data_IF_105413216986
#
_entry.id   IF_105413216986
#
_cell.length_a   1.000
_cell.length_b   1.000
_cell.length_c   1.000
_cell.angle_alpha   90.00
_cell.angle_beta   90.00
_cell.angle_gamma   90.00
#
_symmetry.space_group_name_H-M   'P 1'
#
loop_
_entity.id
_entity.type
_entity.pdbx_description
1 polymer ?
#
# COMPACT_ATOMS: atom_id res chain seq x y z
N UNK A 1 -31.03 12.01 7.12
CA UNK A 1 -30.45 12.73 6.10
C UNK A 1 -30.23 12.29 4.51
N UNK A 2 -30.20 13.13 4.14
CA UNK A 2 -30.05 12.73 1.96
C UNK A 2 -28.69 12.17 2.40
N UNK A 3 -28.34 11.07 1.18
CA UNK A 3 -26.94 11.12 0.71
C UNK A 3 -26.75 11.98 0.32
N UNK A 4 -25.25 12.20 0.34
CA UNK A 4 -24.36 12.99 -0.63
C UNK A 4 -23.81 12.47 -2.06
N UNK A 5 -23.73 13.54 -3.03
CA UNK A 5 -23.41 13.13 -4.68
C UNK A 5 -22.47 12.05 -4.41
N UNK A 6 -21.62 11.88 -3.21
CA UNK A 6 -19.98 11.10 -4.06
C UNK A 6 -20.49 10.36 -3.07
N UNK A 7 -21.63 9.98 -1.69
CA UNK A 7 -21.63 8.57 -1.72
C UNK A 7 -22.99 7.60 -2.78
N UNK A 8 -23.75 8.45 -3.16
CA UNK A 8 -24.46 7.79 -4.61
C UNK A 8 -23.82 7.00 -5.58
N UNK A 9 -22.57 8.18 -5.77
CA UNK A 9 -21.38 7.76 -7.45
C UNK A 9 -20.64 6.20 -6.53
N UNK A 10 -19.91 6.25 -5.70
CA UNK A 10 -19.20 5.17 -5.03
C UNK A 10 -20.40 3.83 -4.48
N UNK A 11 -21.63 4.30 -3.82
CA UNK A 11 -22.23 2.98 -4.23
C UNK A 11 -22.99 2.40 -5.51
N UNK A 12 -23.21 3.43 -6.34
CA UNK A 12 -23.49 2.95 -8.37
C UNK A 12 -21.93 2.36 -8.47
N UNK A 13 -20.94 2.69 -7.79
CA UNK A 13 -19.68 2.39 -8.86
C UNK A 13 -19.33 0.78 -8.04
N UNK A 14 -19.71 0.45 -6.36
CA UNK A 14 -19.54 -0.92 -5.80
C UNK A 14 -20.42 -1.68 -6.82
N UNK A 15 -21.91 -1.42 -6.75
CA UNK A 15 -22.81 -1.99 -7.30
C UNK A 15 -22.50 -2.59 -9.22
N UNK A 16 -21.73 -2.05 -9.86
CA UNK A 16 -21.14 -1.98 -11.35
C UNK A 16 -19.75 -3.06 -10.68
N UNK A 17 -19.30 -3.12 -9.64
CA UNK A 17 -18.39 -4.35 -9.64
C UNK A 17 -18.68 -5.46 -9.20
N UNK A 18 -19.54 -5.47 -8.32
CA UNK A 18 -20.65 -6.15 -8.13
C UNK A 18 -20.78 -7.67 -9.23
N UNK A 19 -21.71 -6.27 -9.79
CA UNK A 19 -22.50 -7.42 -11.12
C UNK A 19 -21.03 -7.42 -12.50
N UNK A 20 -20.29 -7.02 -12.34
CA UNK A 20 -19.16 -7.55 -12.99
C UNK A 20 -18.40 -8.63 -12.82
N UNK A 21 -18.09 -8.95 -11.50
CA UNK A 21 -17.95 -10.07 -10.38
C UNK A 21 -18.63 -11.32 -10.79
N UNK A 22 -20.10 -10.94 -10.43
CA UNK A 22 -20.97 -12.03 -10.89
C UNK A 22 -20.83 -12.17 -11.91
N UNK A 23 -20.94 -11.23 -13.13
CA UNK A 23 -20.51 -11.79 -14.37
C UNK A 23 -19.73 -12.95 -15.25
N UNK A 24 -18.02 -12.28 -14.45
CA UNK A 24 -16.70 -13.15 -14.53
C UNK A 24 -16.99 -14.46 -13.65
N UNK A 25 -18.18 -14.51 -12.60
CA UNK A 25 -18.11 -16.10 -11.79
C UNK A 25 -19.34 -16.49 -12.72
N UNK A 26 -20.04 -16.11 -13.44
CA UNK A 26 -21.39 -16.88 -14.20
C UNK A 26 -20.43 -17.12 -15.42
N UNK A 27 -19.73 -16.68 -16.11
CA UNK A 27 -18.89 -16.83 -17.58
C UNK A 27 -17.97 -18.28 -16.73
N UNK A 28 -17.22 -18.21 -15.77
CA UNK A 28 -16.28 -19.05 -15.48
C UNK A 28 -17.29 -20.40 -15.05
N UNK A 29 -18.51 -20.11 -14.87
CA UNK A 29 -19.34 -21.81 -13.96
C UNK A 29 -19.49 -22.11 -15.60
N UNK A 30 -19.95 -21.48 -16.35
CA UNK A 30 -20.29 -21.89 -17.96
C UNK A 30 -19.35 -22.54 -18.67
N UNK A 31 -18.20 -22.38 -18.48
CA UNK A 31 -17.27 -22.48 -18.94
C UNK A 31 -16.46 -24.25 -18.26
N UNK A 32 -17.25 -23.89 -16.98
CA UNK A 32 -16.91 -26.15 -16.40
C UNK A 32 -17.60 -27.12 -17.55
N UNK A 33 -19.14 -26.44 -17.81
CA UNK A 33 -19.97 -27.66 -18.32
C UNK A 33 -19.69 -27.97 -19.69
N UNK A 34 -18.11 -27.07 -20.45
CA UNK A 34 -18.23 -27.85 -21.61
C UNK A 34 -17.32 -29.20 -21.64
N UNK A 35 -17.67 -30.32 -22.08
CA UNK A 35 -17.19 -31.36 -22.37
C UNK A 35 -16.07 -31.31 -23.41
N UNK A 36 -15.19 -31.84 -23.04
CA UNK A 36 -14.13 -31.81 -23.95
C UNK A 36 -14.32 -32.52 -25.67
N UNK A 37 -14.58 -31.38 -26.45
CA UNK A 37 -14.47 -32.11 -27.73
C UNK A 37 -12.90 -31.93 -28.63
N UNK A 38 -12.46 -32.71 -28.74
CA UNK A 38 -11.53 -33.49 -29.70
C UNK A 38 -11.19 -32.72 -30.59
N UNK A 39 -11.04 -31.52 -30.88
CA UNK A 39 -10.32 -30.37 -31.99
C UNK A 39 -9.20 -30.30 -31.84
N UNK A 40 -7.74 -30.68 -32.78
CA UNK A 40 -6.63 -29.95 -32.63
C UNK A 40 -6.57 -28.64 -32.63
N UNK A 41 -5.58 -28.27 -31.66
CA UNK A 41 -4.77 -26.87 -31.71
C UNK A 41 -4.85 -26.03 -32.84
N UNK A 42 -5.83 -24.74 -33.45
CA UNK A 42 -5.19 -24.66 -34.60
C UNK A 42 -4.03 -23.36 -34.15
N UNK A 43 -2.78 -23.50 -34.29
CA UNK A 43 -1.82 -23.18 -34.47
C UNK A 43 -1.68 -21.76 -34.43
N UNK A 44 -1.72 -20.76 -33.37
CA UNK A 44 -1.63 -20.23 -32.91
C UNK A 44 0.04 -19.80 -33.16
N UNK A 45 0.54 -18.09 -33.95
CA UNK A 45 1.65 -17.97 -34.04
C UNK A 45 2.17 -17.57 -32.85
N UNK A 46 3.29 -17.54 -32.31
CA UNK A 46 4.04 -17.40 -30.98
C UNK A 46 3.74 -16.42 -30.27
N UNK A 47 3.47 -15.27 -30.88
CA UNK A 47 2.98 -14.00 -30.11
C UNK A 47 0.97 -14.29 -29.40
N UNK A 48 0.63 -15.41 -29.92
CA UNK A 48 -0.96 -15.45 -29.28
C UNK A 48 -0.58 -16.43 -27.87
N UNK A 49 0.19 -16.60 -27.25
CA UNK A 49 0.76 -17.37 -25.98
C UNK A 49 1.01 -16.21 -25.10
N UNK A 50 2.02 -15.50 -25.69
CA UNK A 50 2.09 -14.21 -24.84
C UNK A 50 1.00 -13.08 -24.31
N UNK A 51 -0.11 -13.15 -25.47
CA UNK A 51 -1.13 -12.51 -24.94
C UNK A 51 -2.42 -13.35 -24.15
N UNK A 52 -2.41 -14.26 -23.78
CA UNK A 52 -3.20 -15.33 -22.80
C UNK A 52 -3.14 -14.78 -21.62
N UNK A 53 -1.46 -14.41 -20.81
CA UNK A 53 -1.21 -14.07 -19.98
C UNK A 53 -1.43 -12.85 -19.59
N UNK A 54 -1.90 -11.87 -20.18
CA UNK A 54 -1.44 -10.59 -19.93
C UNK A 54 -2.98 -9.93 -19.30
N UNK A 55 -2.78 -9.32 -18.09
CA UNK A 55 -3.96 -8.27 -17.32
C UNK A 55 -4.63 -8.15 -17.86
N UNK A 56 -6.11 -7.97 -18.28
CA UNK A 56 -7.66 -7.59 -18.57
C UNK A 56 -7.77 -6.36 -17.69
N UNK A 57 -7.30 -6.90 -16.77
CA UNK A 57 -8.46 -5.90 -15.66
C UNK A 57 -6.93 -4.86 -14.97
N UNK A 58 -7.51 -3.29 -14.20
CA UNK A 58 -6.68 -3.47 -13.57
C UNK A 58 -6.51 -4.09 -12.24
N UNK A 59 -7.55 -4.25 -11.53
CA UNK A 59 -7.19 -6.16 -10.39
C UNK A 59 -6.17 -6.99 -10.99
N UNK A 60 -6.45 -7.48 -12.01
CA UNK A 60 -5.28 -8.44 -12.57
C UNK A 60 -4.02 -8.04 -12.19
N UNK A 61 -3.52 -6.80 -12.95
CA UNK A 61 -2.35 -6.04 -12.90
C UNK A 61 -1.80 -5.67 -11.14
N UNK A 62 -2.42 -5.55 -10.71
CA UNK A 62 -1.70 -5.58 -9.21
C UNK A 62 -1.02 -7.32 -8.58
N UNK A 63 0.06 -6.87 -8.55
CA UNK A 63 0.70 -7.97 -8.17
C UNK A 63 1.19 -8.48 -7.13
N UNK A 64 -0.09 -9.05 -6.19
CA UNK A 64 -0.32 -9.69 -5.39
C UNK A 64 -1.63 -10.97 -4.92
N UNK A 65 -1.41 -11.81 -4.40
CA UNK A 65 -2.41 -12.59 -4.08
C UNK A 65 -3.61 -12.31 -3.44
N UNK A 66 -2.99 -12.45 -2.03
CA UNK A 66 -3.96 -12.35 -1.00
C UNK A 66 -3.32 -11.22 0.16
N UNK A 67 -3.97 -10.71 0.89
CA UNK A 67 -3.85 -9.21 1.60
C UNK A 67 -4.63 -10.10 3.12
N UNK A 68 -3.44 -10.55 4.18
CA UNK A 68 -4.12 -10.97 5.43
C UNK A 68 -4.18 -9.89 6.44
N UNK A 69 -5.26 -9.93 7.35
CA UNK A 69 -5.70 -8.66 8.84
C UNK A 69 -4.68 -8.32 9.50
N UNK A 70 -3.18 -9.31 9.37
CA UNK A 70 -2.43 -9.08 10.20
C UNK A 70 -0.89 -8.67 9.55
N UNK A 71 -1.40 -8.17 8.45
CA UNK A 71 -0.25 -7.35 7.89
C UNK A 71 0.59 -8.28 6.36
N UNK A 72 0.24 -9.69 6.54
CA UNK A 72 1.01 -10.25 5.82
C UNK A 72 0.66 -10.10 4.28
N UNK A 73 1.42 -10.43 3.28
CA UNK A 73 0.56 -10.24 2.00
C UNK A 73 1.21 -11.42 1.13
N UNK A 74 0.44 -12.45 0.86
CA UNK A 74 0.90 -13.52 -0.72
C UNK A 74 0.89 -12.91 -1.82
N UNK A 75 2.21 -12.78 -2.33
CA UNK A 75 2.76 -12.33 -3.65
C UNK A 75 2.58 -13.33 -4.40
N UNK A 76 3.58 -14.65 -4.29
CA UNK A 76 3.26 -15.65 -5.02
C UNK A 76 2.46 -16.87 -4.57
N UNK A 77 2.91 -17.81 -5.33
CA UNK A 77 2.44 -19.21 -4.66
C UNK A 77 2.91 -19.23 -3.00
N UNK A 78 4.46 -19.13 -3.05
CA UNK A 78 4.98 -19.52 -2.25
C UNK A 78 5.92 -18.41 -1.29
N UNK A 79 5.87 -17.42 -1.85
CA UNK A 79 6.30 -15.60 -1.24
C UNK A 79 5.27 -15.28 -0.72
N UNK A 80 5.79 -14.60 0.64
CA UNK A 80 5.12 -14.14 1.80
C UNK A 80 6.03 -12.78 2.07
N UNK A 81 5.13 -11.98 2.85
CA UNK A 81 5.93 -10.45 3.06
C UNK A 81 5.15 -9.98 3.74
N UNK A 82 5.83 -8.84 4.84
CA UNK A 82 5.38 -8.32 5.95
C UNK A 82 6.08 -6.35 5.60
N UNK A 83 5.54 -5.67 6.39
CA UNK A 83 6.03 -4.07 5.62
C UNK A 83 5.81 -3.32 6.84
N UNK A 84 6.73 -2.82 7.19
CA UNK A 84 7.04 -2.09 8.46
C UNK A 84 7.87 -0.73 8.15
N UNK A 85 7.00 0.33 8.83
CA UNK A 85 6.65 1.72 8.30
C UNK A 85 7.96 2.32 9.44
N UNK A 86 9.10 3.06 9.03
CA UNK A 86 10.02 3.58 10.03
C UNK A 86 10.20 5.23 9.71
N UNK A 87 10.61 5.64 10.91
CA UNK A 87 10.72 7.31 10.76
C UNK A 87 12.10 7.99 10.72
N UNK A 88 12.12 9.09 10.11
CA UNK A 88 13.87 9.78 10.40
C UNK A 88 14.45 9.84 12.41
N UNK A 89 15.70 9.92 12.01
CA UNK A 89 16.49 10.18 12.93
C UNK A 89 17.47 11.36 12.86
N UNK A 90 17.54 12.27 14.14
CA UNK A 90 18.34 13.70 13.78
C UNK A 90 19.56 13.21 13.78
N UNK A 91 19.71 12.61 12.21
CA UNK A 91 21.74 12.32 12.03
C UNK A 91 22.14 13.73 11.88
N UNK A 92 21.53 14.47 11.45
CA UNK A 92 22.53 15.61 11.31
C UNK A 92 22.81 16.61 12.63
N UNK A 93 22.03 16.43 13.52
CA UNK A 93 22.49 16.83 14.92
C UNK A 93 23.24 16.45 15.49
N UNK A 94 23.68 15.04 15.08
CA UNK A 94 24.53 13.96 16.36
C UNK A 94 25.79 14.36 16.23
N UNK A 95 26.31 14.74 17.31
CA UNK A 95 27.81 14.68 17.61
C UNK A 95 28.65 13.54 16.59
N UNK A 96 30.03 13.69 16.46
CA UNK A 96 30.88 12.92 15.47
C UNK A 96 30.92 11.59 16.09
N UNK A 97 31.09 11.27 17.34
CA UNK A 97 30.87 9.67 17.84
C UNK A 97 29.88 9.29 17.60
N UNK A 98 28.69 9.70 18.03
CA UNK A 98 27.04 9.12 17.78
C UNK A 98 27.20 8.98 16.22
N UNK A 99 26.99 10.15 15.28
CA UNK A 99 27.34 9.32 13.68
C UNK A 99 27.89 8.27 13.44
N UNK A 100 28.95 7.86 14.02
CA UNK A 100 29.81 6.38 13.76
C UNK A 100 29.16 5.51 14.00
N UNK A 101 28.22 5.59 15.22
CA UNK A 101 27.75 4.47 16.20
C UNK A 101 26.44 4.17 15.24
N UNK A 102 25.83 5.33 14.88
CA UNK A 102 24.57 5.13 14.29
C UNK A 102 24.91 4.32 12.74
N UNK A 103 26.12 5.07 12.15
CA UNK A 103 26.24 4.18 10.54
C UNK A 103 26.97 2.99 10.89
N UNK A 104 27.80 2.44 12.59
CA UNK A 104 27.83 1.12 12.54
C UNK A 104 26.81 0.11 12.87
N UNK A 105 25.74 0.57 13.64
CA UNK A 105 24.12 0.02 13.39
C UNK A 105 23.66 -0.53 12.41
N UNK A 106 23.63 0.85 11.56
CA UNK A 106 22.81 0.69 10.34
C UNK A 106 23.78 0.11 9.57
N UNK A 107 25.05 -0.80 9.28
CA UNK A 107 25.76 -1.63 8.54
C UNK A 107 25.32 -2.68 9.41
N UNK A 108 25.07 -3.17 10.68
CA UNK A 108 24.53 -4.21 11.60
C UNK A 108 23.44 -4.71 10.89
N UNK A 109 22.42 -3.86 10.81
CA UNK A 109 21.26 -3.79 10.67
C UNK A 109 20.92 -4.60 8.93
N UNK A 110 21.57 -3.92 8.16
CA UNK A 110 21.43 -4.52 6.74
C UNK A 110 22.32 -5.90 6.80
N UNK A 111 23.48 -6.45 7.35
CA UNK A 111 24.07 -7.31 7.44
C UNK A 111 23.55 -8.62 8.24
N UNK A 112 22.21 -8.01 8.72
CA UNK A 112 20.80 -9.15 9.40
C UNK A 112 20.18 -9.82 8.35
N UNK A 113 20.14 -8.96 7.33
CA UNK A 113 19.41 -10.09 6.23
C UNK A 113 20.33 -10.47 5.21
N UNK A 114 20.35 -12.05 5.26
CA UNK A 114 20.46 -13.47 4.40
C UNK A 114 20.18 -13.27 3.33
N UNK A 115 20.47 -13.97 2.61
CA UNK A 115 20.21 -14.29 1.06
C UNK A 115 18.81 -15.13 1.20
N UNK A 116 18.31 -16.05 1.83
CA UNK A 116 17.22 -16.34 2.31
C UNK A 116 15.84 -15.32 2.37
N UNK A 117 16.29 -13.92 2.88
CA UNK A 117 15.13 -12.91 3.23
C UNK A 117 15.31 -11.85 1.96
N UNK A 118 13.76 -11.78 0.99
CA UNK A 118 13.90 -10.79 0.24
C UNK A 118 13.67 -8.96 0.98
N UNK A 119 14.46 -8.23 0.99
CA UNK A 119 14.03 -6.94 1.57
C UNK A 119 14.27 -5.83 0.30
N UNK A 120 12.92 -5.03 0.42
CA UNK A 120 12.71 -3.92 -0.19
C UNK A 120 12.58 -2.46 0.53
N UNK A 121 13.40 -1.34 0.14
CA UNK A 121 12.85 -0.03 1.10
C UNK A 121 12.28 0.43 -0.16
N UNK A 122 11.21 1.28 0.42
CA UNK A 122 10.32 1.67 -0.41
C UNK A 122 10.11 3.35 0.42
N UNK A 123 10.57 4.43 -0.65
CA UNK A 123 10.41 5.96 0.09
C UNK A 123 9.60 6.43 -1.07
N UNK A 124 8.46 6.85 -0.40
CA UNK A 124 7.14 7.76 -1.39
C UNK A 124 6.60 8.92 -0.44
N UNK A 125 7.09 10.24 -1.78
CA UNK A 125 5.93 11.17 -1.49
C UNK A 125 4.41 11.15 -2.19
N UNK A 126 4.00 11.65 -0.39
CA UNK A 126 2.80 11.60 -0.97
C UNK A 126 2.43 13.54 0.00
N UNK A 127 1.26 13.80 -0.85
CA UNK A 127 0.60 15.01 -0.69
C UNK A 127 -0.11 14.99 0.40
N UNK A 128 0.63 15.75 1.95
CA UNK A 128 -0.13 15.97 2.75
C UNK A 128 -1.28 16.47 3.07
N UNK A 129 -2.30 15.46 3.71
CA UNK A 129 -3.77 16.80 4.25
C UNK A 129 -3.50 17.16 5.05
N UNK A 130 -3.39 18.61 4.21
CA UNK A 130 -3.57 20.21 4.83
C UNK A 130 -4.11 19.99 5.79
N UNK A 131 -5.26 19.38 5.84
CA UNK A 131 -6.40 19.49 6.95
C UNK A 131 -5.94 18.33 8.11
N UNK A 132 -5.30 17.32 8.04
CA UNK A 132 -5.62 16.28 9.11
C UNK A 132 -3.62 16.91 9.79
N UNK A 133 -3.72 17.31 8.71
CA UNK A 133 -1.74 18.04 9.08
C UNK A 133 -2.42 19.53 9.96
N UNK A 134 -3.03 20.31 9.45
CA UNK A 134 -3.25 21.36 10.70
C UNK A 134 -4.24 21.10 12.22
N UNK A 135 -4.34 20.00 11.83
CA UNK A 135 -5.39 19.21 13.04
C UNK A 135 -4.42 18.62 13.78
N UNK A 136 -3.21 17.79 13.44
CA UNK A 136 -1.88 17.93 14.03
C UNK A 136 -1.17 18.96 15.34
N UNK A 137 -1.18 20.15 14.52
CA UNK A 137 -0.52 21.06 15.14
C UNK A 137 -1.32 22.10 15.63
N UNK A 138 -2.56 22.07 15.74
CA UNK A 138 -3.64 22.49 16.28
C UNK A 138 -3.70 21.76 18.16
N UNK A 139 -2.91 23.02 18.86
CA UNK A 139 -3.10 23.10 20.40
C UNK A 139 -4.20 23.39 21.06
N UNK A 140 -4.71 22.48 21.98
CA UNK A 140 -5.60 22.72 22.47
C UNK A 140 -5.38 24.30 23.32
N UNK A 141 -6.64 25.27 22.94
CA UNK A 141 -6.78 25.84 24.31
C UNK A 141 -6.80 25.47 25.99
N UNK A 142 -6.31 25.77 27.20
CA UNK A 142 -6.42 25.00 27.92
C UNK A 142 -7.38 26.07 29.08
N UNK A 143 -7.75 27.43 28.80
CA UNK A 143 -8.65 28.80 29.16
C UNK A 143 -7.74 28.97 30.32
N UNK A 144 -6.29 29.06 30.17
CA UNK A 144 -4.82 30.27 31.14
C UNK A 144 -4.70 31.40 29.96
N UNK A 145 -4.07 31.87 30.71
CA UNK A 145 -3.37 33.23 29.95
C UNK A 145 -2.03 32.93 28.89
N UNK A 146 -1.64 31.89 28.64
CA UNK A 146 -0.99 31.17 27.41
C UNK A 146 -1.67 30.76 26.08
N UNK A 147 -3.16 30.94 25.98
CA UNK A 147 -3.97 30.51 24.83
C UNK A 147 -3.06 31.81 23.76
N UNK A 148 -3.14 32.41 24.14
CA UNK A 148 -2.77 33.75 23.08
C UNK A 148 -1.62 33.13 22.03
N UNK A 149 -0.44 32.83 23.04
CA UNK A 149 0.72 32.12 22.62
C UNK A 149 0.75 30.97 22.00
N UNK A 150 -0.59 29.92 22.33
CA UNK A 150 -0.33 28.58 21.71
C UNK A 150 -1.04 28.64 20.39
N UNK A 151 -1.59 29.49 19.96
CA UNK A 151 -2.85 30.10 18.64
C UNK A 151 -1.33 30.27 18.34
N UNK A 152 -0.61 31.56 18.24
CA UNK A 152 0.38 32.54 17.73
C UNK A 152 1.48 30.98 17.52
N UNK A 153 1.95 30.29 18.27
CA UNK A 153 3.20 29.07 17.56
C UNK A 153 2.24 28.16 17.12
N UNK A 154 1.22 27.78 17.09
CA UNK A 154 0.04 26.84 16.14
C UNK A 154 -0.14 27.83 14.63
N UNK A 155 -0.34 28.95 14.35
CA UNK A 155 -0.12 30.10 13.11
C UNK A 155 0.82 29.79 12.63
N UNK A 156 2.15 30.33 13.42
CA UNK A 156 3.57 30.23 13.02
C UNK A 156 4.26 28.43 12.10
N UNK A 157 3.90 27.81 13.22
CA UNK A 157 3.64 26.24 12.28
C UNK A 157 3.32 26.09 11.18
N UNK A 158 1.90 26.46 10.83
CA UNK A 158 1.37 26.37 9.71
C UNK A 158 2.29 27.11 8.59
N UNK A 159 2.43 28.86 8.89
CA UNK A 159 2.94 29.04 7.95
C UNK A 159 4.28 28.77 7.31
N UNK A 160 5.05 27.77 7.82
CA UNK A 160 6.31 27.42 8.00
C UNK A 160 5.93 26.20 7.03
N UNK A 161 5.14 25.70 7.26
CA UNK A 161 4.80 24.18 6.31
C UNK A 161 4.18 24.58 5.13
N UNK A 162 3.38 25.60 4.98
CA UNK A 162 3.04 26.00 3.50
C UNK A 162 4.31 26.50 2.73
N UNK A 163 5.08 27.49 3.61
CA UNK A 163 6.49 27.48 2.95
C UNK A 163 7.38 26.64 2.19
N UNK A 164 7.52 25.32 3.47
CA UNK A 164 8.59 24.84 3.52
C UNK A 164 8.56 23.25 2.75
N UNK A 165 7.67 23.06 2.43
CA UNK A 165 7.61 21.48 1.95
C UNK A 165 6.55 21.19 0.83
N UNK A 166 6.00 22.04 0.18
CA UNK A 166 5.47 21.56 -1.23
C UNK A 166 4.23 21.14 -1.01
N UNK A 167 3.50 20.38 0.50
CA UNK A 167 2.53 19.84 1.04
C UNK A 167 3.16 18.62 0.65
N UNK A 168 4.07 18.24 0.73
CA UNK A 168 4.74 16.62 0.31
C UNK A 168 4.97 16.36 1.76
N UNK A 169 4.73 15.21 2.10
CA UNK A 169 5.13 14.22 3.33
C UNK A 169 5.61 12.68 3.04
N UNK A 170 7.25 12.64 3.45
CA UNK A 170 8.27 11.63 2.94
C UNK A 170 7.76 10.15 3.59
N UNK A 171 7.41 9.20 3.41
CA UNK A 171 6.85 7.86 4.28
C UNK A 171 7.82 6.80 3.67
N UNK A 172 8.37 6.27 4.68
CA UNK A 172 9.83 5.09 4.57
C UNK A 172 8.69 3.86 4.84
N UNK A 173 9.57 3.01 4.25
CA UNK A 173 8.92 1.77 4.83
C UNK A 173 9.42 0.24 4.05
N UNK A 174 10.19 -0.53 5.04
CA UNK A 174 10.97 -1.49 4.80
C UNK A 174 10.09 -2.85 4.49
N UNK A 175 10.37 -3.49 3.38
CA UNK A 175 9.33 -4.68 3.11
C UNK A 175 10.38 -6.06 3.15
N UNK A 176 9.73 -6.82 3.96
CA UNK A 176 10.78 -8.15 3.65
C UNK A 176 9.78 -9.31 3.51
N UNK A 177 10.60 -10.43 3.38
CA UNK A 177 9.76 -11.39 2.48
C UNK A 177 10.25 -12.58 2.57
N UNK A 178 9.73 -14.11 2.54
CA UNK A 178 10.43 -14.62 2.79
C UNK A 178 9.24 -16.22 1.94
N UNK A 179 10.46 -17.50 1.27
CA UNK A 179 9.34 -18.37 0.42
C UNK A 179 9.13 -19.27 1.58
N UNK A 180 7.31 -20.27 1.71
CA UNK A 180 7.15 -20.87 2.73
C UNK A 180 6.24 -21.45 1.59
N UNK A 181 5.54 -22.68 2.19
CA UNK A 181 4.67 -23.58 1.27
C UNK A 181 3.38 -23.25 1.80
N UNK A 182 3.05 -22.98 3.23
CA UNK A 182 2.32 -22.36 3.51
C UNK A 182 2.15 -21.03 4.18
N UNK A 183 0.47 -20.50 4.70
CA UNK A 183 0.42 -19.41 5.57
C UNK A 183 1.21 -19.49 7.17
N UNK A 184 0.71 -21.12 7.55
CA UNK A 184 1.25 -21.34 8.88
C UNK A 184 2.43 -20.89 9.02
N UNK A 185 4.13 -21.68 7.96
CA UNK A 185 5.20 -21.61 8.38
C UNK A 185 5.59 -20.08 7.89
N UNK A 186 4.65 -19.55 7.34
CA UNK A 186 5.09 -17.53 6.79
C UNK A 186 5.07 -16.91 8.11
N UNK A 187 3.74 -17.10 8.29
CA UNK A 187 3.38 -16.38 9.45
C UNK A 187 4.54 -16.69 10.59
N UNK A 188 4.84 -17.75 11.21
CA UNK A 188 5.50 -17.92 12.11
C UNK A 188 6.45 -16.92 11.92
N UNK A 189 8.15 -17.80 10.64
CA UNK A 189 9.03 -16.72 10.53
C UNK A 189 9.09 -15.03 10.26
N UNK A 190 7.95 -15.13 9.56
CA UNK A 190 7.89 -13.33 9.45
C UNK A 190 7.52 -12.41 10.50
N UNK A 191 6.78 -13.03 11.57
CA UNK A 191 7.04 -12.41 12.88
C UNK A 191 8.00 -12.31 13.62
N UNK A 192 8.99 -13.64 14.08
CA UNK A 192 10.34 -13.30 13.95
C UNK A 192 11.16 -12.32 13.24
N UNK A 193 10.98 -12.25 12.57
CA UNK A 193 12.09 -11.24 11.25
C UNK A 193 11.42 -9.89 11.69
N UNK A 194 9.33 -9.86 12.05
CA UNK A 194 9.56 -8.20 12.28
C UNK A 194 9.58 -8.17 14.07
N UNK A 195 10.20 -9.34 14.55
CA UNK A 195 10.63 -9.02 16.01
C UNK A 195 12.16 -8.14 16.07
N UNK A 196 12.97 -8.84 15.14
CA UNK A 196 14.30 -8.56 14.78
C UNK A 196 14.41 -7.07 14.19
N UNK A 197 13.92 -7.24 12.95
CA UNK A 197 13.64 -5.88 12.93
C UNK A 197 13.31 -4.31 13.46
N UNK A 198 12.35 -4.96 14.22
CA UNK A 198 11.84 -3.83 15.32
C UNK A 198 13.08 -3.62 16.21
N UNK A 199 13.44 -4.32 16.86
CA UNK A 199 14.58 -4.31 17.94
C UNK A 199 15.69 -3.77 16.90
N UNK A 200 16.33 -4.05 16.13
CA UNK A 200 17.01 -3.48 15.53
C UNK A 200 16.79 -1.87 15.63
N UNK A 201 16.16 -1.81 14.71
CA UNK A 201 15.43 -0.05 14.93
C UNK A 201 15.67 0.66 15.66
N UNK A 202 14.80 0.13 17.09
CA UNK A 202 15.16 0.38 18.20
C UNK A 202 16.31 0.59 18.68
N UNK A 203 17.38 0.07 18.61
CA UNK A 203 19.08 0.03 18.72
C UNK A 203 19.65 1.18 17.74
N UNK A 204 19.22 1.23 16.86
CA UNK A 204 19.45 3.04 16.06
C UNK A 204 18.82 3.81 16.85
N UNK A 205 18.10 3.92 17.58
CA UNK A 205 16.65 4.83 17.87
C UNK A 205 15.88 5.62 16.78
N UNK A 206 16.03 4.97 16.37
CA UNK A 206 14.34 4.67 14.91
C UNK A 206 13.27 4.28 15.43
N UNK A 207 11.99 5.29 15.31
CA UNK A 207 10.96 4.62 15.21
C UNK A 207 10.45 3.71 14.84
N UNK A 208 10.08 3.09 14.76
CA UNK A 208 9.19 1.64 13.45
C UNK A 208 7.95 1.11 13.99
N UNK A 209 7.07 1.29 13.60
CA UNK A 209 5.97 0.20 13.65
C UNK A 209 5.46 -0.89 12.41
N UNK A 210 5.12 -1.64 12.49
CA UNK A 210 4.73 -3.01 11.82
C UNK A 210 2.88 -2.45 11.21
N UNK A 211 3.00 -2.27 9.83
CA UNK A 211 1.69 -2.37 9.06
C UNK A 211 0.69 -3.52 9.10
N UNK A 212 -0.56 -3.25 9.34
CA UNK A 212 -1.69 -4.48 9.47
C UNK A 212 -2.52 -4.36 7.65
N UNK A 213 -2.72 -5.24 7.46
CA UNK A 213 -3.06 -5.64 6.41
C UNK A 213 -4.45 -4.36 5.87
N UNK A 214 -5.00 -3.64 6.76
CA UNK A 214 -5.58 -2.67 6.47
C UNK A 214 -4.63 -1.49 5.68
N UNK A 215 -3.82 -0.82 6.89
CA UNK A 215 -2.91 0.19 6.35
C UNK A 215 -2.04 -0.42 5.08
N UNK A 216 -1.83 -1.52 4.88
CA UNK A 216 -1.17 -2.14 3.74
C UNK A 216 -2.02 -1.57 2.28
N UNK A 217 -3.27 -2.33 2.77
CA UNK A 217 -4.29 -1.66 1.31
C UNK A 217 -4.28 0.04 1.53
N UNK A 218 -4.30 0.55 2.23
CA UNK A 218 -4.33 1.44 2.10
C UNK A 218 -3.28 2.75 1.98
N UNK A 219 -2.24 2.12 1.82
CA UNK A 219 -0.99 2.50 1.16
C UNK A 219 -0.97 1.96 -0.49
N UNK A 220 -0.92 1.06 -0.22
CA UNK A 220 -1.21 0.85 -1.95
C UNK A 220 -2.58 1.75 -2.71
N UNK A 221 -3.38 1.84 -2.18
CA UNK A 221 -4.57 2.75 -2.25
C UNK A 221 -4.18 4.28 -2.93
N UNK A 222 -3.02 4.17 -1.69
CA UNK A 222 -2.80 5.93 -2.18
C UNK A 222 -2.05 6.25 -3.11
N UNK A 223 -1.48 4.88 -3.93
CA UNK A 223 -0.07 5.30 -4.81
C UNK A 223 -0.94 4.87 -6.07
N UNK A 224 -2.48 4.38 -6.10
CA UNK A 224 -2.82 3.68 -7.50
C UNK A 224 -4.14 4.65 -7.22
N UNK A 225 -4.56 5.56 -6.21
CA UNK A 225 -5.34 7.12 -6.79
C UNK A 225 -4.00 8.20 -6.23
N UNK A 226 -3.17 8.53 -6.78
CA UNK A 226 -2.16 9.76 -6.55
C UNK A 226 -2.73 11.15 -6.73
N UNK A 227 -3.48 11.54 -7.15
CA UNK A 227 -4.47 12.53 -6.59
C UNK A 227 -5.27 12.86 -5.55
N UNK A 228 -5.17 11.77 -5.05
CA UNK A 228 -5.94 11.83 -3.67
C UNK A 228 -7.39 11.74 -3.18
N UNK A 229 -7.82 12.24 -4.48
CA UNK A 229 -9.31 12.74 -4.61
C UNK A 229 -10.14 11.07 -3.78
N UNK A 230 -9.86 10.10 -3.99
CA UNK A 230 -10.50 9.19 -3.99
C UNK A 230 -10.47 8.37 -2.67
N UNK A 231 -11.21 8.54 -1.66
CA UNK A 231 -11.05 8.39 -0.06
C UNK A 231 -11.15 6.45 -0.38
N UNK A 232 -9.96 5.99 0.45
CA UNK A 232 -10.11 4.33 1.26
C UNK A 232 -11.22 3.98 1.30
N UNK A 233 -11.85 3.05 1.34
CA UNK A 233 -12.97 2.70 2.49
C UNK A 233 -12.86 1.14 1.79
N UNK A 234 -12.48 0.96 3.53
CA UNK A 234 -12.46 -1.00 3.59
C UNK A 234 -12.56 -1.16 4.45
N UNK A 235 -13.89 -2.25 4.63
CA UNK A 235 -13.18 -3.49 6.18
C UNK A 235 -13.58 -4.86 5.54
N UNK A 236 -13.04 -5.19 6.65
CA UNK A 236 -12.90 -7.10 6.14
C UNK A 236 -14.25 -7.61 6.50
N UNK A 237 -15.39 -6.63 6.86
CA UNK A 237 -16.54 -7.41 6.72
C UNK A 237 -17.28 -7.69 5.97
N UNK A 238 -16.67 -6.62 4.63
CA UNK A 238 -17.55 -6.37 3.49
C UNK A 238 -16.97 -7.54 2.18
N UNK A 239 -15.75 -8.34 2.74
CA UNK A 239 -15.44 -9.35 1.68
C UNK A 239 -16.53 -10.53 1.57
N UNK A 240 -16.32 -11.27 3.05
CA UNK A 240 -17.69 -12.52 2.49
C UNK A 240 -18.79 -11.89 2.15
N UNK A 241 -19.30 -10.86 2.00
CA UNK A 241 -20.69 -10.42 2.23
C UNK A 241 -20.97 -10.14 0.11
N UNK A 242 -19.87 -9.63 -0.24
CA UNK A 242 -19.78 -9.20 -1.65
C UNK A 242 -19.24 -9.92 -2.44
N UNK A 243 -18.07 -11.15 -2.23
CA UNK A 243 -17.78 -11.73 -3.03
C UNK A 243 -16.48 -10.83 -3.79
N UNK A 244 -15.94 -9.82 -3.05
CA UNK A 244 -14.78 -8.94 -4.15
C UNK A 244 -14.11 -9.70 -3.03
N UNK A 245 -12.70 -9.35 -4.10
CA UNK A 245 -11.15 -9.68 -3.29
C UNK A 245 -10.56 -8.13 -2.81
N UNK A 246 -9.46 -8.33 -1.92
CA UNK A 246 -8.61 -6.84 -0.99
C UNK A 246 -8.66 -5.77 -2.87
N UNK A 247 -8.45 -6.42 -3.81
CA UNK A 247 -7.78 -5.91 -4.92
C UNK A 247 -9.22 -4.61 -5.55
N UNK A 248 -10.33 -5.24 -5.44
CA UNK A 248 -11.72 -3.95 -5.79
C UNK A 248 -11.90 -2.97 -4.87
N UNK A 249 -10.94 -3.11 -3.83
CA UNK A 249 -10.51 -2.05 -3.16
C UNK A 249 -10.09 -0.84 -3.26
N UNK A 250 -8.95 -1.33 -3.71
CA UNK A 250 -7.72 -0.68 -4.30
C UNK A 250 -7.47 -0.39 -5.74
N UNK A 251 -8.27 -0.79 -6.19
CA UNK A 251 -7.96 -0.82 -7.96
C UNK A 251 -8.24 0.39 -8.48
N UNK A 252 -8.10 1.07 -9.09
CA UNK A 252 -7.99 2.54 -10.09
C UNK A 252 -9.51 1.97 -10.84
N UNK A 253 -10.03 3.42 -11.29
CA UNK A 253 -11.20 2.94 -12.30
C UNK A 253 -10.93 2.46 -13.55
N UNK A 254 -9.11 2.67 -13.74
CA UNK A 254 -8.67 2.16 -15.11
C UNK A 254 -7.16 2.41 -15.03
N UNK A 255 -6.20 1.30 -15.42
CA UNK A 255 -4.96 1.40 -16.16
C UNK A 255 -5.07 0.99 -17.49
N UNK A 256 -3.66 1.82 -17.87
CA UNK A 256 -3.47 1.69 -19.62
C UNK A 256 -2.03 1.63 -20.15
N UNK A 257 -1.38 1.28 -20.75
CA UNK A 257 -0.17 1.53 -21.25
C UNK A 257 -0.10 1.85 -22.50
N UNK A 258 0.84 2.51 -22.81
CA UNK A 258 1.13 3.34 -24.16
C UNK A 258 1.63 2.17 -24.72
N UNK A 259 1.76 2.18 -26.33
CA UNK A 259 2.06 0.85 -27.42
C UNK A 259 3.72 1.21 -27.21
N UNK A 260 4.17 2.13 -26.93
CA UNK A 260 5.53 2.46 -26.58
C UNK A 260 6.23 2.08 -25.48
N UNK A 261 5.34 1.76 -24.43
CA UNK A 261 5.79 1.52 -23.11
C UNK A 261 6.34 2.65 -22.35
N UNK A 262 6.08 4.08 -23.03
CA UNK A 262 7.20 5.16 -22.35
C UNK A 262 5.54 5.96 -21.46
N UNK A 263 4.52 5.74 -21.64
CA UNK A 263 3.93 6.26 -20.70
C UNK A 263 2.31 5.31 -20.01
N UNK A 264 1.99 5.86 -19.04
CA UNK A 264 0.91 4.64 -18.40
C UNK A 264 -0.10 5.71 -18.01
N UNK A 265 -1.42 5.14 -17.67
CA UNK A 265 -2.67 6.02 -17.19
C UNK A 265 -3.08 5.33 -16.54
N UNK A 266 -3.54 5.65 -15.50
CA UNK A 266 -3.96 5.31 -14.03
C UNK A 266 -5.40 6.59 -13.15
N UNK A 267 -6.98 5.98 -14.33
CA UNK A 267 -7.85 6.63 -14.14
C UNK A 267 -7.24 7.82 -15.48
N UNK A 268 -7.77 8.59 -14.76
CA UNK A 268 -7.75 10.24 -15.50
C UNK A 268 -6.05 10.70 -15.88
N UNK A 269 -5.24 9.66 -15.19
CA UNK A 269 -3.77 10.59 -14.97
C UNK A 269 -2.87 9.60 -16.05
N UNK A 270 -1.61 10.86 -16.52
CA UNK A 270 -0.66 9.99 -17.38
C UNK A 270 0.81 10.35 -16.51
N UNK A 271 1.45 9.13 -16.43
CA UNK A 271 2.96 9.36 -16.34
C UNK A 271 3.53 9.01 -17.03
#
# INVERSE_FOLDING_TARGET
>A
MPKTKQQEAQEKRLQRNIRQAEKTRADAAKGRNKTASNKPPKKGGFLAGLRADAPQTAQQSIPYREMYKDGICRLTDTLYTKTVQFFDINYQLAQAEDKAQIFEGYCDFLNYFDASIHVQLTFINQRANMQDFAKSIEIPARGDEYDGIRKEYADMLKGQLQKGNNGLTKRKYITFGIEADDLRTAKMRLERIETDVLANFKTLGVQARPLNGLERLELLHSQLHPDGQEKFRFTWADLPKTGLSTKDFIAPSGMSFSRDGKTFRVADHSG
#
